data_IF_991585856715
#
_entry.id   IF_991585856715
#
_cell.length_a   1.000
_cell.length_b   1.000
_cell.length_c   1.000
_cell.angle_alpha   90.00
_cell.angle_beta   90.00
_cell.angle_gamma   90.00
#
_symmetry.space_group_name_H-M   'P 1'
#
loop_
_entity.id
_entity.type
_entity.pdbx_description
1 polymer ?
#
# COMPACT_ATOMS: atom_id res chain seq x y z
N UNK A 1 9.78 35.56 -21.28
CA UNK A 1 8.67 35.95 -22.35
C UNK A 1 7.41 36.60 -21.68
N UNK A 2 7.26 37.84 -22.19
CA UNK A 2 5.82 38.92 -21.72
C UNK A 2 4.85 37.82 -22.18
N UNK A 3 4.02 37.74 -21.31
CA UNK A 3 2.73 37.25 -21.85
C UNK A 3 2.16 38.46 -22.59
N UNK A 4 1.70 37.96 -23.59
CA UNK A 4 0.79 38.55 -24.60
C UNK A 4 -0.60 39.25 -24.64
N UNK A 5 -1.11 40.16 -24.61
CA UNK A 5 -2.56 40.95 -24.44
C UNK A 5 -3.79 40.06 -24.77
N UNK A 6 -4.54 39.48 -23.75
CA UNK A 6 -5.55 38.78 -24.55
C UNK A 6 -4.51 37.20 -24.30
N UNK A 7 -4.11 36.77 -23.79
CA UNK A 7 -3.28 35.33 -23.63
C UNK A 7 -4.03 34.75 -22.39
N UNK A 8 -4.42 35.39 -21.11
CA UNK A 8 -4.80 34.63 -20.37
C UNK A 8 -6.08 34.13 -20.33
N UNK A 9 -7.44 34.83 -21.01
CA UNK A 9 -8.61 34.81 -21.98
C UNK A 9 -8.47 32.88 -22.74
N UNK A 10 -7.32 33.13 -23.63
CA UNK A 10 -7.43 31.93 -23.89
C UNK A 10 -7.14 31.15 -23.86
N UNK A 11 -5.92 31.04 -22.34
CA UNK A 11 -5.44 29.95 -21.57
C UNK A 11 -6.65 29.63 -20.77
N UNK A 12 -7.18 30.40 -20.30
CA UNK A 12 -8.32 30.05 -19.70
C UNK A 12 -9.50 29.08 -19.89
N UNK A 13 -9.94 29.53 -21.88
CA UNK A 13 -10.18 28.84 -22.80
C UNK A 13 -10.23 27.40 -22.75
N UNK A 14 -8.53 27.56 -23.08
CA UNK A 14 -8.26 26.29 -23.40
C UNK A 14 -8.33 24.95 -22.53
N UNK A 15 -8.03 25.66 -21.29
CA UNK A 15 -7.87 25.05 -19.89
C UNK A 15 -9.34 24.38 -19.89
N UNK A 16 -10.25 24.88 -19.83
CA UNK A 16 -11.54 24.10 -19.77
C UNK A 16 -12.11 23.70 -21.19
N UNK A 17 -11.56 23.59 -21.77
CA UNK A 17 -11.84 22.34 -22.99
C UNK A 17 -11.19 21.71 -22.89
N UNK A 18 -9.44 21.63 -22.26
CA UNK A 18 -8.40 20.63 -21.94
C UNK A 18 -9.24 19.52 -20.68
N UNK A 19 -9.83 20.34 -19.93
CA UNK A 19 -11.03 19.98 -18.57
C UNK A 19 -11.74 18.72 -19.13
N UNK A 20 -12.89 19.57 -19.67
CA UNK A 20 -13.78 18.81 -20.77
C UNK A 20 -13.30 17.24 -21.70
N UNK A 21 -12.43 17.62 -22.11
CA UNK A 21 -11.44 16.40 -23.46
C UNK A 21 -10.62 15.12 -21.90
N UNK A 22 -10.62 15.77 -21.17
CA UNK A 22 -10.07 14.66 -20.49
C UNK A 22 -11.49 13.88 -19.40
N UNK A 23 -12.37 14.48 -19.13
CA UNK A 23 -13.12 13.77 -18.54
C UNK A 23 -14.18 12.65 -19.80
N UNK A 24 -14.12 13.21 -20.95
CA UNK A 24 -14.48 12.59 -22.16
C UNK A 24 -13.24 11.29 -22.45
N UNK A 25 -11.87 11.49 -22.30
CA UNK A 25 -11.57 10.56 -22.73
C UNK A 25 -11.42 8.94 -22.18
N UNK A 26 -11.98 9.40 -20.38
CA UNK A 26 -12.35 7.87 -19.91
C UNK A 26 -13.34 6.83 -20.60
N UNK A 27 -14.09 8.23 -22.06
CA UNK A 27 -14.78 6.84 -22.26
C UNK A 27 -14.63 6.12 -23.45
N UNK A 28 -13.63 6.45 -23.38
CA UNK A 28 -12.35 5.90 -25.03
C UNK A 28 -11.74 4.39 -24.03
N UNK A 29 -11.66 4.64 -22.79
CA UNK A 29 -10.98 2.95 -22.43
C UNK A 29 -11.50 2.28 -22.12
N UNK A 30 -10.91 1.15 -22.81
CA UNK A 30 -11.30 -0.59 -22.44
C UNK A 30 -11.05 -0.91 -21.24
N UNK A 31 -12.10 -1.40 -20.48
CA UNK A 31 -11.54 -1.91 -19.04
C UNK A 31 -10.74 -3.80 -19.64
N UNK A 32 -9.81 -3.49 -18.73
CA UNK A 32 -9.66 -5.58 -18.87
C UNK A 32 -9.17 -5.61 -17.45
N UNK A 33 -10.53 -7.03 -16.99
CA UNK A 33 -10.35 -7.10 -16.00
C UNK A 33 -10.40 -9.15 -15.98
N UNK A 34 -9.45 -9.28 -15.28
CA UNK A 34 -9.74 -10.66 -14.65
C UNK A 34 -10.18 -10.94 -13.10
N UNK A 35 -11.32 -12.39 -13.38
CA UNK A 35 -12.14 -12.44 -11.62
C UNK A 35 -11.45 -13.81 -11.13
N UNK A 36 -10.74 -13.40 -9.90
CA UNK A 36 -10.10 -14.30 -9.18
C UNK A 36 -11.20 -15.38 -8.27
N UNK A 37 -11.64 -16.53 -8.11
CA UNK A 37 -12.48 -17.17 -7.05
C UNK A 37 -11.28 -17.12 -6.05
N UNK A 38 -11.46 -16.85 -4.62
CA UNK A 38 -10.67 -16.49 -3.90
C UNK A 38 -11.31 -17.72 -2.49
N UNK A 39 -13.20 -18.12 -2.58
CA UNK A 39 -13.90 -18.93 -1.87
C UNK A 39 -12.98 -19.48 -0.50
N UNK A 40 -12.66 -20.76 -1.29
CA UNK A 40 -11.81 -21.54 -0.79
C UNK A 40 -10.57 -21.06 0.11
N UNK A 41 -10.13 -19.58 0.06
CA UNK A 41 -9.43 -19.13 0.54
C UNK A 41 -9.74 -18.70 1.97
N UNK A 42 -10.47 -17.86 1.79
CA UNK A 42 -11.66 -17.05 2.95
C UNK A 42 -12.06 -18.07 3.80
N UNK A 43 -12.46 -19.83 3.15
CA UNK A 43 -12.97 -20.53 4.22
C UNK A 43 -12.28 -21.24 5.06
N UNK A 44 -10.58 -21.21 4.60
CA UNK A 44 -9.60 -21.39 5.17
C UNK A 44 -9.19 -20.56 6.53
N UNK A 45 -9.28 -18.94 5.80
CA UNK A 45 -9.42 -17.99 6.96
C UNK A 45 -10.31 -18.14 8.07
N UNK A 46 -11.55 -17.90 7.75
CA UNK A 46 -12.62 -18.61 9.05
C UNK A 46 -12.23 -19.49 9.94
N UNK A 47 -11.79 -20.60 9.24
CA UNK A 47 -11.34 -21.81 9.99
C UNK A 47 -10.05 -21.96 11.09
N UNK A 48 -9.42 -21.32 10.72
CA UNK A 48 -8.33 -20.60 10.89
C UNK A 48 -8.62 -19.58 12.59
N UNK A 49 -9.56 -18.53 12.29
CA UNK A 49 -9.59 -17.80 13.32
C UNK A 49 -11.33 -18.15 14.24
N UNK A 50 -12.03 -18.92 13.44
CA UNK A 50 -13.05 -19.02 14.73
C UNK A 50 -13.60 -20.13 15.62
N UNK A 51 -13.61 -19.70 16.51
CA UNK A 51 -14.11 -20.79 17.71
C UNK A 51 -12.76 -20.95 19.06
N UNK A 52 -11.48 -20.11 18.21
CA UNK A 52 -10.25 -20.21 19.03
C UNK A 52 -10.66 -18.70 20.23
N UNK A 53 -9.55 -18.52 21.20
CA UNK A 53 -9.44 -17.98 22.14
C UNK A 53 -8.81 -16.82 21.17
N UNK A 54 -9.12 -15.68 22.03
CA UNK A 54 -8.75 -14.19 21.63
C UNK A 54 -7.30 -13.51 21.19
N UNK A 55 -6.35 -14.21 21.90
CA UNK A 55 -4.98 -14.51 21.77
C UNK A 55 -4.63 -15.58 20.41
N UNK A 56 -5.25 -16.43 20.43
CA UNK A 56 -5.17 -17.53 19.29
C UNK A 56 -5.25 -16.87 17.88
N UNK A 57 -6.69 -16.35 18.22
CA UNK A 57 -6.92 -15.92 16.94
C UNK A 57 -6.36 -14.35 16.58
N UNK A 58 -6.27 -13.39 17.44
CA UNK A 58 -5.17 -12.54 17.35
C UNK A 58 -3.28 -13.23 16.70
N UNK A 59 -2.58 -13.87 16.91
CA UNK A 59 -1.66 -14.67 16.41
C UNK A 59 -2.30 -15.29 15.03
N UNK A 60 -2.78 -15.71 14.80
CA UNK A 60 -3.48 -16.54 13.05
C UNK A 60 -3.27 -15.43 12.74
N UNK A 61 -4.23 -14.28 13.00
CA UNK A 61 -3.95 -13.33 11.86
C UNK A 61 -2.12 -12.68 11.59
N UNK A 62 -1.59 -12.55 12.52
CA UNK A 62 0.10 -12.17 12.69
C UNK A 62 0.74 -13.20 11.68
N UNK A 63 0.28 -14.21 11.49
CA UNK A 63 0.94 -15.35 10.77
C UNK A 63 0.32 -15.51 9.37
N UNK A 64 -0.78 -14.54 9.20
CA UNK A 64 -1.06 -15.00 7.73
C UNK A 64 0.03 -14.68 6.48
N UNK A 65 0.66 -13.85 6.65
CA UNK A 65 1.68 -13.68 5.49
C UNK A 65 3.01 -12.97 6.01
N UNK A 66 4.02 -13.48 5.21
CA UNK A 66 5.13 -12.44 5.33
C UNK A 66 5.32 -11.42 4.35
N UNK A 67 6.10 -10.40 4.20
CA UNK A 67 6.76 -9.56 3.41
C UNK A 67 7.10 -10.34 1.79
N UNK A 68 6.85 -9.75 1.34
CA UNK A 68 6.84 -10.93 -0.12
C UNK A 68 8.52 -10.87 -0.45
N UNK A 69 9.47 -11.70 -0.36
CA UNK A 69 11.00 -12.07 -0.92
C UNK A 69 11.09 -11.18 -1.93
N UNK A 70 11.74 -10.42 -2.38
CA UNK A 70 12.36 -9.86 -3.27
C UNK A 70 12.85 -10.88 -4.92
N UNK A 71 13.34 -11.65 -4.19
CA UNK A 71 13.87 -12.46 -5.67
C UNK A 71 12.27 -13.00 -6.53
N UNK A 72 11.48 -13.30 -5.17
CA UNK A 72 10.18 -13.93 -6.02
C UNK A 72 9.18 -12.81 -6.95
N UNK A 73 9.27 -11.68 -6.12
CA UNK A 73 8.70 -10.58 -7.42
C UNK A 73 9.85 -10.42 -8.22
N UNK A 74 11.49 -10.30 -8.49
CA UNK A 74 11.48 -10.16 -9.61
C UNK A 74 11.26 -11.56 -10.41
N UNK A 75 11.03 -12.74 -10.29
CA UNK A 75 10.79 -13.75 -11.14
C UNK A 75 9.61 -13.57 -11.45
N UNK A 76 8.20 -12.78 -10.78
CA UNK A 76 7.45 -12.54 -11.57
C UNK A 76 7.53 -11.05 -12.25
N UNK A 77 8.41 -10.02 -12.48
CA UNK A 77 8.51 -9.37 -13.08
C UNK A 77 9.17 -9.98 -14.61
N UNK A 78 10.01 -10.47 -13.74
CA UNK A 78 10.92 -11.32 -15.54
C UNK A 78 9.97 -12.10 -17.03
N UNK A 79 8.94 -12.75 -15.77
CA UNK A 79 7.91 -13.21 -16.50
C UNK A 79 6.47 -12.81 -17.10
N UNK A 80 6.14 -11.82 -16.96
CA UNK A 80 5.17 -10.87 -17.08
C UNK A 80 6.32 -10.00 -18.14
N UNK A 81 7.45 -9.61 -18.30
CA UNK A 81 8.53 -9.07 -19.66
C UNK A 81 8.55 -10.09 -20.82
N UNK A 82 8.65 -11.43 -20.24
CA UNK A 82 8.71 -12.15 -21.44
C UNK A 82 7.28 -12.43 -22.09
N UNK A 83 6.26 -12.25 -21.22
CA UNK A 83 5.01 -12.54 -22.06
C UNK A 83 4.81 -11.18 -22.73
N UNK A 84 5.00 -10.40 -22.12
CA UNK A 84 4.11 -8.90 -22.71
C UNK A 84 5.00 -7.79 -23.43
N UNK A 85 6.23 -7.93 -23.41
CA UNK A 85 7.30 -7.48 -23.93
C UNK A 85 6.57 -6.22 -24.76
N UNK A 86 5.83 -5.74 -25.49
CA UNK A 86 5.02 -4.40 -26.04
C UNK A 86 5.17 -3.30 -24.63
N UNK A 87 4.05 -4.16 -23.48
CA UNK A 87 3.80 -3.10 -22.67
C UNK A 87 4.56 -2.82 -21.61
N UNK A 88 6.01 -3.58 -21.80
CA UNK A 88 7.63 -3.55 -20.91
C UNK A 88 8.30 -2.34 -21.79
N UNK A 89 8.40 -2.34 -22.87
CA UNK A 89 9.53 -1.46 -23.60
C UNK A 89 8.54 0.01 -24.14
N UNK A 90 7.51 0.49 -23.66
CA UNK A 90 7.29 1.41 -23.45
C UNK A 90 6.20 2.21 -22.43
N UNK A 91 6.49 3.25 -21.92
CA UNK A 91 5.99 4.07 -21.08
C UNK A 91 4.35 4.32 -20.92
N UNK A 92 4.05 4.07 -19.92
CA UNK A 92 2.24 4.27 -19.49
C UNK A 92 1.73 5.36 -18.76
N UNK A 93 0.80 6.12 -18.88
CA UNK A 93 0.26 6.87 -18.08
C UNK A 93 -0.32 6.31 -17.27
N UNK A 94 -0.72 6.77 -15.84
CA UNK A 94 -1.57 5.90 -14.82
C UNK A 94 -2.66 7.81 -14.83
N UNK A 95 -3.72 6.75 -15.05
CA UNK A 95 -5.32 8.38 -15.13
C UNK A 95 -6.06 8.02 -13.57
N UNK A 96 -6.33 9.11 -13.35
CA UNK A 96 -7.61 9.33 -12.52
C UNK A 96 -8.88 9.29 -12.74
N UNK A 97 -9.42 9.18 -11.98
CA UNK A 97 -11.32 8.75 -12.18
C UNK A 97 -11.74 10.10 -12.73
N UNK A 98 -10.54 11.03 -13.27
CA UNK A 98 -11.32 12.42 -13.62
C UNK A 98 -10.38 12.55 -15.24
N UNK A 99 -10.02 11.77 -15.52
CA UNK A 99 -9.19 11.87 -16.23
C UNK A 99 -7.52 12.30 -16.54
N UNK A 100 -6.83 12.75 -15.27
CA UNK A 100 -5.80 13.46 -15.13
C UNK A 100 -4.87 12.28 -15.39
N UNK A 101 -3.67 12.65 -16.07
CA UNK A 101 -2.39 11.72 -15.51
C UNK A 101 -1.80 11.88 -14.14
N UNK A 102 -1.96 11.17 -13.29
CA UNK A 102 -1.30 10.96 -11.91
C UNK A 102 -0.09 11.19 -11.41
N UNK A 103 0.24 9.37 -12.53
CA UNK A 103 2.24 9.06 -12.60
C UNK A 103 2.08 8.43 -14.13
N UNK A 104 3.01 8.28 -14.34
CA UNK A 104 4.11 7.43 -15.29
C UNK A 104 4.69 6.31 -14.99
N UNK A 105 4.10 5.00 -15.59
CA UNK A 105 5.31 3.95 -15.72
C UNK A 105 5.88 4.14 -16.24
N UNK A 106 7.56 3.94 -16.14
CA UNK A 106 8.74 3.52 -16.87
C UNK A 106 8.75 2.76 -18.07
N UNK A 107 9.23 2.69 -18.81
CA UNK A 107 9.26 1.49 -19.66
C UNK A 107 10.86 0.87 -18.52
N UNK A 108 10.86 -0.68 -18.84
CA UNK A 108 12.27 -1.14 -18.51
C UNK A 108 12.86 -1.99 -19.52
N UNK A 109 13.90 -2.32 -19.63
CA UNK A 109 15.14 -3.07 -20.45
C UNK A 109 14.46 -4.71 -19.84
N UNK A 110 14.43 -5.41 -20.71
CA UNK A 110 14.91 -6.95 -21.12
C UNK A 110 15.55 -7.20 -19.90
N UNK A 111 15.26 -8.07 -19.01
CA UNK A 111 16.11 -8.74 -17.99
C UNK A 111 16.84 -7.46 -17.09
N UNK A 112 16.21 -6.69 -16.74
CA UNK A 112 16.50 -5.59 -15.90
C UNK A 112 16.45 -5.73 -14.53
N UNK A 113 17.56 -5.81 -13.93
CA UNK A 113 18.18 -6.03 -12.04
C UNK A 113 18.65 -4.92 -11.36
N UNK A 114 18.90 -3.60 -12.10
CA UNK A 114 18.84 -2.76 -10.67
C UNK A 114 18.03 -2.90 -10.21
N UNK A 115 17.83 -2.67 -8.94
CA UNK A 115 17.03 -2.15 -7.85
C UNK A 115 16.49 -0.39 -8.14
N UNK A 116 18.01 0.13 -8.49
CA UNK A 116 17.81 1.37 -8.25
C UNK A 116 17.20 1.76 -9.80
N UNK A 117 16.87 1.30 -10.80
CA UNK A 117 16.33 1.08 -12.01
C UNK A 117 14.32 1.38 -11.18
N UNK A 118 13.97 2.78 -12.25
CA UNK A 118 12.46 3.06 -11.55
C UNK A 118 11.19 2.24 -12.55
N UNK A 119 11.81 1.82 -13.28
CA UNK A 119 11.01 0.66 -14.45
C UNK A 119 10.84 -0.47 -13.53
N UNK A 120 11.75 -0.88 -12.68
CA UNK A 120 12.02 -2.34 -12.31
C UNK A 120 10.89 -1.95 -10.90
N UNK A 121 11.27 -1.18 -10.27
CA UNK A 121 10.89 -0.80 -8.93
C UNK A 121 9.21 -0.44 -8.91
N UNK A 122 8.46 0.41 -10.11
CA UNK A 122 7.30 0.64 -10.48
C UNK A 122 6.32 -0.85 -10.64
N UNK A 123 7.50 -2.35 -11.02
CA UNK A 123 6.58 -2.99 -11.21
C UNK A 123 6.72 -4.44 -9.85
N UNK A 124 7.65 -3.87 -9.62
CA UNK A 124 8.05 -4.68 -7.87
C UNK A 124 6.75 -4.35 -7.04
N UNK A 125 6.66 -3.19 -6.48
CA UNK A 125 5.89 -2.26 -6.01
C UNK A 125 4.21 -2.97 -6.33
N UNK A 126 4.25 -2.83 -8.03
CA UNK A 126 2.60 -3.30 -8.22
C UNK A 126 2.56 -4.99 -7.88
N UNK A 127 3.24 -5.22 -8.00
CA UNK A 127 3.38 -7.26 -7.83
C UNK A 127 3.36 -7.09 -6.19
N UNK A 128 4.03 -6.29 -5.69
CA UNK A 128 3.64 -6.65 -4.45
C UNK A 128 2.18 -5.78 -3.92
N UNK A 129 2.38 -4.72 -4.28
CA UNK A 129 0.54 -4.57 -3.65
C UNK A 129 -0.73 -5.61 -4.37
N UNK A 130 -0.71 -5.63 -5.22
CA UNK A 130 -1.77 -7.01 -5.90
C UNK A 130 -1.64 -7.87 -5.12
N UNK A 131 -0.24 -8.53 -4.57
CA UNK A 131 -0.32 -9.97 -3.50
C UNK A 131 -0.72 -9.55 -2.19
N UNK A 132 -0.46 -8.03 -1.37
CA UNK A 132 -0.70 -7.67 0.09
C UNK A 132 -2.09 -7.84 -0.24
N UNK A 133 -2.36 -7.37 -1.46
CA UNK A 133 -4.52 -6.80 -1.57
C UNK A 133 -4.94 -8.38 -1.72
N UNK A 134 -4.45 -9.35 -2.32
CA UNK A 134 -4.93 -10.83 -2.33
C UNK A 134 -4.93 -11.43 -0.72
N UNK A 135 -3.99 -10.91 -0.09
CA UNK A 135 -3.88 -11.59 1.38
C UNK A 135 -4.64 -10.50 2.10
N UNK A 136 -5.24 -9.43 1.86
CA UNK A 136 -6.57 -8.89 2.50
C UNK A 136 -7.38 -9.05 2.89
N UNK A 137 -8.09 -9.17 1.37
CA UNK A 137 -9.27 -9.64 1.15
C UNK A 137 -9.36 -11.17 1.35
N UNK A 138 -8.24 -12.14 1.32
CA UNK A 138 -8.62 -13.60 1.19
C UNK A 138 -8.27 -13.88 2.63
N UNK A 139 -7.34 -13.15 3.75
CA UNK A 139 -7.22 -13.77 5.07
C UNK A 139 -7.69 -12.73 6.11
N UNK A 140 -6.76 -11.57 6.09
CA UNK A 140 -6.95 -10.24 6.75
C UNK A 140 -8.57 -9.88 7.25
N UNK A 141 -9.27 -9.69 6.42
CA UNK A 141 -10.83 -9.58 6.23
C UNK A 141 -11.70 -10.33 6.89
N UNK A 142 -11.64 -11.38 6.44
CA UNK A 142 -12.40 -12.39 6.73
C UNK A 142 -12.26 -12.95 8.26
N UNK A 143 -10.69 -13.23 8.58
CA UNK A 143 -10.39 -13.32 9.87
C UNK A 143 -10.34 -12.21 11.05
N UNK A 144 -10.65 -10.54 10.34
CA UNK A 144 -10.56 -9.58 11.67
C UNK A 144 -12.21 -9.78 11.70
N UNK A 145 -13.49 -9.82 10.57
CA UNK A 145 -14.62 -9.83 10.67
C UNK A 145 -15.14 -10.99 11.86
N UNK A 146 -14.32 -12.45 11.21
CA UNK A 146 -14.90 -13.31 12.16
C UNK A 146 -14.19 -13.04 13.94
N UNK A 147 -13.09 -12.74 14.23
CA UNK A 147 -12.40 -11.82 15.62
C UNK A 147 -13.31 -10.54 16.15
N UNK A 148 -13.62 -10.13 15.89
CA UNK A 148 -14.92 -8.80 15.66
C UNK A 148 -16.14 -9.48 16.16
N UNK A 149 -16.81 -10.20 15.56
CA UNK A 149 -18.11 -11.02 15.88
C UNK A 149 -17.78 -12.14 17.54
N UNK A 150 -16.55 -12.86 17.56
CA UNK A 150 -16.61 -13.54 18.56
C UNK A 150 -16.13 -13.05 19.44
N UNK A 151 -15.51 -11.90 19.74
CA UNK A 151 -14.80 -11.65 20.45
C UNK A 151 -14.97 -9.54 21.46
N UNK A 152 -15.13 -8.99 20.15
CA UNK A 152 -15.22 -7.59 20.13
C UNK A 152 -14.05 -6.83 20.75
N UNK A 153 -13.10 -7.06 20.46
CA UNK A 153 -11.85 -6.86 21.61
C UNK A 153 -11.92 -5.30 21.84
N UNK A 154 -11.40 -4.92 22.41
CA UNK A 154 -11.56 -3.17 23.52
C UNK A 154 -10.30 -2.64 23.52
N UNK A 155 -9.91 -1.56 24.46
CA UNK A 155 -8.88 -0.86 24.54
C UNK A 155 -8.00 -1.75 25.40
N UNK A 156 -8.65 -2.74 26.58
CA UNK A 156 -7.96 -3.42 27.62
C UNK A 156 -7.05 -4.60 26.63
N UNK A 157 -8.05 -5.33 26.31
CA UNK A 157 -7.42 -6.26 25.37
C UNK A 157 -5.86 -6.42 24.55
N UNK A 158 -6.52 -5.11 24.19
CA UNK A 158 -4.99 -4.36 23.28
C UNK A 158 -3.75 -3.95 24.08
N UNK A 159 -4.46 -2.97 24.96
CA UNK A 159 -4.02 -2.41 25.65
C UNK A 159 -2.42 -3.92 26.55
N UNK A 160 -2.80 -4.65 27.36
CA UNK A 160 -2.44 -5.72 28.01
C UNK A 160 -1.42 -6.65 26.86
N UNK A 161 -1.70 -6.62 25.62
CA UNK A 161 -0.89 -7.09 24.84
C UNK A 161 0.44 -6.46 24.78
N UNK A 162 0.15 -4.63 24.36
CA UNK A 162 1.33 -3.79 23.75
C UNK A 162 2.25 -3.29 24.87
N UNK A 163 1.64 -3.44 26.00
CA UNK A 163 1.76 -2.26 27.14
C UNK A 163 3.35 -2.65 28.15
N UNK A 164 3.67 -4.24 27.72
CA UNK A 164 5.14 -4.29 27.99
C UNK A 164 6.44 -4.29 26.73
N UNK A 165 5.74 -3.94 25.18
CA UNK A 165 6.56 -4.08 24.13
C UNK A 165 7.50 -3.56 23.85
N UNK A 166 8.90 -3.90 24.08
CA UNK A 166 9.99 -2.68 23.98
C UNK A 166 10.02 -1.59 22.52
N UNK A 167 9.31 -2.33 21.31
CA UNK A 167 9.13 -1.75 19.95
C UNK A 167 8.21 -0.12 20.13
N UNK A 168 7.48 -0.46 21.07
CA UNK A 168 6.30 0.64 21.21
C UNK A 168 7.03 1.82 21.51
N UNK A 169 7.13 2.57 21.32
CA UNK A 169 8.10 4.01 22.06
C UNK A 169 7.34 5.05 22.63
N UNK A 170 8.17 5.85 23.68
CA UNK A 170 7.23 6.32 24.78
C UNK A 170 6.41 7.36 23.97
N UNK A 171 5.03 7.41 24.37
CA UNK A 171 3.77 8.02 24.63
C UNK A 171 2.89 7.85 23.10
N UNK A 172 3.45 6.66 22.42
CA UNK A 172 2.75 6.13 21.09
C UNK A 172 1.63 5.43 21.74
N UNK A 173 1.79 4.78 23.05
CA UNK A 173 1.10 3.34 23.00
C UNK A 173 -0.49 3.71 22.92
N UNK A 174 -1.09 4.83 23.47
CA UNK A 174 -2.63 5.37 23.44
C UNK A 174 -3.30 5.42 21.35
N UNK A 175 -2.07 5.78 20.76
CA UNK A 175 -2.32 6.11 19.74
C UNK A 175 -2.57 4.87 18.67
N UNK A 176 -1.33 4.03 19.15
CA UNK A 176 -1.33 1.98 19.03
C UNK A 176 -2.80 1.77 19.25
N UNK A 177 -3.38 1.84 20.25
CA UNK A 177 -4.51 1.01 20.98
C UNK A 177 -5.77 1.27 20.13
N UNK A 178 -5.79 2.72 20.11
CA UNK A 178 -6.58 3.61 18.84
C UNK A 178 -6.84 3.08 17.70
N UNK A 179 -5.56 2.82 16.52
CA UNK A 179 -5.56 2.15 15.42
C UNK A 179 -5.91 1.02 15.37
N UNK A 180 -5.40 -0.15 16.22
CA UNK A 180 -5.57 -1.16 16.47
C UNK A 180 -6.87 -1.86 16.68
N UNK A 181 -8.03 -0.83 17.69
CA UNK A 181 -8.91 -1.48 17.58
C UNK A 181 -10.09 -0.63 16.57
N UNK A 182 -9.60 0.51 15.82
CA UNK A 182 -10.42 0.90 14.82
C UNK A 182 -10.38 0.18 13.81
N UNK A 183 -9.06 -0.87 13.41
CA UNK A 183 -8.44 -1.68 12.76
C UNK A 183 -9.08 -3.01 13.01
N UNK A 184 -9.68 -3.30 14.01
CA UNK A 184 -10.65 -4.75 14.16
C UNK A 184 -11.89 -4.43 14.05
N UNK A 185 -12.49 -3.16 14.31
CA UNK A 185 -13.65 -3.17 13.94
C UNK A 185 -14.05 -2.42 12.29
N UNK A 186 -13.32 -2.43 11.61
CA UNK A 186 -13.29 -1.99 10.43
C UNK A 186 -13.55 0.01 10.14
N UNK A 187 -12.91 0.11 10.93
CA UNK A 187 -12.94 1.58 10.74
C UNK A 187 -11.74 2.20 10.16
N UNK A 188 -11.42 1.59 8.39
CA UNK A 188 -10.63 1.99 7.91
C UNK A 188 -10.42 3.08 7.98
N UNK A 189 -11.05 4.55 8.07
CA UNK A 189 -10.94 6.23 7.66
C UNK A 189 -9.74 6.65 8.81
N UNK A 190 -9.78 6.06 9.88
CA UNK A 190 -9.04 5.95 11.21
C UNK A 190 -7.74 5.80 11.22
N UNK A 191 -7.63 4.40 10.45
CA UNK A 191 -6.65 3.47 10.19
C UNK A 191 -5.63 3.78 9.09
N UNK A 192 -6.20 4.70 8.00
CA UNK A 192 -5.53 4.91 6.83
C UNK A 192 -4.71 6.35 7.05
N UNK A 193 -4.88 7.32 8.07
CA UNK A 193 -4.63 8.47 8.67
C UNK A 193 -3.71 8.38 10.01
N UNK A 194 -3.97 6.97 10.56
CA UNK A 194 -2.83 7.13 12.07
C UNK A 194 -2.28 6.15 12.05
N UNK A 195 -2.25 5.40 10.83
CA UNK A 195 -1.65 4.42 11.13
C UNK A 195 -0.15 4.28 10.55
N UNK A 196 0.62 4.90 9.35
CA UNK A 196 1.62 5.45 8.32
C UNK A 196 2.58 6.11 9.96
N UNK A 197 2.07 7.55 10.58
CA UNK A 197 2.70 8.42 11.81
C UNK A 197 3.25 6.98 12.95
N UNK A 198 2.29 6.35 13.05
CA UNK A 198 2.73 5.25 14.33
C UNK A 198 3.83 3.89 13.10
N UNK A 199 3.70 3.22 12.11
CA UNK A 199 4.82 2.84 12.08
C UNK A 199 5.91 3.79 11.67
N UNK A 200 6.22 4.80 11.26
CA UNK A 200 7.66 5.66 11.19
C UNK A 200 8.14 5.54 12.66
N UNK A 201 7.00 5.88 13.88
CA UNK A 201 7.62 5.59 15.18
C UNK A 201 8.68 4.82 16.06
N UNK A 202 7.54 3.65 15.33
CA UNK A 202 7.96 2.26 15.80
C UNK A 202 9.21 2.08 15.14
N UNK A 203 9.24 1.92 13.43
CA UNK A 203 10.69 1.43 12.59
C UNK A 203 11.50 2.51 13.38
N UNK A 204 11.63 3.98 13.37
CA UNK A 204 12.70 4.98 14.38
C UNK A 204 13.11 3.90 15.60
N UNK A 205 12.03 4.46 16.20
CA UNK A 205 12.72 3.50 17.91
C UNK A 205 13.51 2.22 17.80
N UNK A 206 12.68 1.43 16.58
CA UNK A 206 13.98 -0.03 17.10
C UNK A 206 15.46 0.11 16.12
N UNK A 207 15.41 1.34 15.51
CA UNK A 207 17.06 2.06 14.80
C UNK A 207 17.57 2.36 15.97
N UNK A 208 17.08 3.61 16.52
CA UNK A 208 17.25 4.03 17.69
C UNK A 208 18.26 2.93 18.55
N UNK A 209 17.38 2.03 19.17
CA UNK A 209 17.39 1.27 20.31
C UNK A 209 18.74 0.50 19.81
N UNK A 210 19.38 0.39 18.61
CA UNK A 210 19.86 -0.64 17.89
C UNK A 210 21.32 0.09 17.56
N UNK A 211 21.25 1.87 17.90
CA UNK A 211 22.40 2.18 17.48
C UNK A 211 22.25 3.42 16.00
N UNK A 212 21.21 2.80 15.47
CA UNK A 212 21.29 3.37 14.48
C UNK A 212 20.77 4.93 14.62
N UNK A 213 21.51 5.97 13.20
CA UNK A 213 21.07 6.86 13.58
C UNK A 213 19.98 7.29 12.65
N UNK A 214 19.02 7.90 12.42
CA UNK A 214 18.40 8.32 11.67
C UNK A 214 17.90 9.82 11.06
N UNK A 215 19.22 10.16 10.82
CA UNK A 215 19.02 11.64 10.66
C UNK A 215 18.54 11.81 9.36
N UNK A 216 17.50 12.39 9.18
CA UNK A 216 17.37 13.46 7.88
C UNK A 216 17.48 14.48 7.79
N UNK A 217 18.69 14.40 7.16
CA UNK A 217 19.14 15.78 6.79
C UNK A 217 18.54 16.35 5.77
N UNK A 218 17.67 17.57 5.41
CA UNK A 218 17.17 18.27 4.69
C UNK A 218 17.90 18.55 3.85
N UNK A 219 19.05 18.54 3.25
CA UNK A 219 19.53 18.69 2.42
C UNK A 219 19.68 17.68 1.34
N UNK A 220 19.49 16.32 1.52
CA UNK A 220 19.81 14.97 0.24
C UNK A 220 18.55 14.36 1.22
N UNK A 221 17.37 14.13 0.09
CA UNK A 221 15.95 13.53 0.18
C UNK A 221 16.08 12.14 0.88
N UNK A 222 15.16 13.03 2.55
CA UNK A 222 14.86 11.42 3.10
C UNK A 222 15.09 10.08 2.73
N UNK A 223 15.44 9.21 3.05
CA UNK A 223 15.42 8.39 2.56
C UNK A 223 14.51 7.47 3.16
N UNK A 224 13.36 7.87 3.38
CA UNK A 224 11.65 7.22 3.42
C UNK A 224 10.96 6.69 2.83
N UNK A 225 11.39 7.04 1.90
CA UNK A 225 11.22 6.48 0.36
C UNK A 225 11.56 5.15 0.41
N UNK A 226 12.62 4.79 0.71
CA UNK A 226 13.29 3.65 0.29
C UNK A 226 13.01 2.43 1.18
N UNK A 227 12.09 2.76 2.07
CA UNK A 227 11.96 1.55 3.59
C UNK A 227 10.30 1.45 3.66
N UNK A 228 9.31 2.45 3.41
CA UNK A 228 8.16 2.82 3.11
C UNK A 228 7.16 3.08 1.94
N UNK A 229 6.99 2.71 0.70
CA UNK A 229 6.97 2.84 -0.60
C UNK A 229 5.62 3.22 -0.52
N UNK A 230 4.95 4.29 0.31
CA UNK A 230 4.26 5.08 0.32
C UNK A 230 4.29 6.47 -0.72
N UNK A 231 4.01 6.25 -1.90
CA UNK A 231 4.15 7.81 -2.55
C UNK A 231 2.85 7.09 -3.86
#
# INVERSE_FOLDING_TARGET
MRQAVGGKVRADELHARLLELQELSLQELKAVSTTVDIQELIDKAVTKSSGKPLREARMAVCYVSNAPAIEKLMELVRNEARVAVMSSMFSSDIINSRGRVVAKAPPIANEEEDLGDDGLRFRLFRHARTKIDLIIQAFVNPMRSTILREHNPDLLDILTHIQHSPWVPPGHVESIIRVLVAGFQGDMLIVAHMVPPQIEALVRHVIEQRGGDMQCSTRKGCNLKSLLGFC
#
